data_IF_320478828873
#
_entry.id   IF_320478828873
#
_cell.length_a   1.000
_cell.length_b   1.000
_cell.length_c   1.000
_cell.angle_alpha   90.00
_cell.angle_beta   90.00
_cell.angle_gamma   90.00
#
_symmetry.space_group_name_H-M   'P 1'
#
loop_
_entity.id
_entity.type
_entity.pdbx_description
1 polymer ?
#
# COMPACT_ATOMS: atom_id res chain seq x y z
N UNK A 1 43.52 -21.28 7.66
CA UNK A 1 43.32 -19.74 7.23
C UNK A 1 42.30 -19.19 7.63
N UNK A 2 41.79 -19.11 8.54
CA UNK A 2 40.75 -18.62 9.36
C UNK A 2 39.75 -17.27 9.01
N UNK A 3 38.98 -17.48 7.88
CA UNK A 3 37.64 -15.84 7.73
C UNK A 3 37.56 -15.58 8.96
N UNK A 4 37.75 -14.67 9.29
CA UNK A 4 36.98 -13.69 10.30
C UNK A 4 35.12 -13.69 9.82
N UNK A 5 34.58 -13.18 9.82
CA UNK A 5 33.21 -12.88 10.03
C UNK A 5 33.07 -11.65 10.41
N UNK A 6 32.68 -10.60 9.82
CA UNK A 6 32.64 -8.91 10.33
C UNK A 6 31.55 -9.40 11.19
N UNK A 7 32.05 -8.26 12.16
CA UNK A 7 31.53 -7.77 13.84
C UNK A 7 29.70 -7.90 13.80
N UNK A 8 29.45 -8.01 13.04
CA UNK A 8 28.07 -7.88 12.59
C UNK A 8 26.89 -9.20 13.09
N UNK A 9 27.66 -10.32 13.68
CA UNK A 9 27.14 -11.61 14.00
C UNK A 9 27.42 -12.01 15.32
N UNK A 10 27.41 -10.89 15.86
CA UNK A 10 27.93 -11.29 17.21
C UNK A 10 26.25 -11.47 17.98
N UNK A 11 25.77 -12.77 18.29
CA UNK A 11 24.43 -13.01 18.66
C UNK A 11 24.55 -12.48 20.50
N UNK A 12 23.89 -11.78 20.78
CA UNK A 12 23.42 -11.73 22.17
C UNK A 12 22.72 -13.00 23.31
N UNK A 13 23.05 -13.50 24.20
CA UNK A 13 21.96 -14.29 25.11
C UNK A 13 20.72 -14.50 24.93
N UNK A 14 20.34 -13.34 24.47
CA UNK A 14 18.90 -13.68 24.05
C UNK A 14 18.22 -13.99 22.40
N UNK A 15 19.05 -14.30 21.86
CA UNK A 15 19.39 -14.62 20.43
C UNK A 15 19.07 -13.33 19.20
N UNK A 16 18.75 -12.40 19.65
CA UNK A 16 18.06 -11.50 18.86
C UNK A 16 19.56 -10.80 18.02
N UNK A 17 19.53 -10.28 17.14
CA UNK A 17 20.65 -9.71 16.62
C UNK A 17 20.92 -8.26 17.15
N UNK A 18 21.92 -7.39 17.24
CA UNK A 18 21.34 -5.94 17.77
C UNK A 18 21.27 -4.90 16.60
N UNK A 19 20.66 -5.61 15.18
CA UNK A 19 19.84 -4.34 14.57
C UNK A 19 18.51 -4.68 14.48
N UNK A 20 17.93 -5.23 15.19
CA UNK A 20 16.46 -5.53 15.20
C UNK A 20 15.96 -4.37 16.16
N UNK A 21 16.78 -3.91 17.32
CA UNK A 21 15.46 -3.19 18.33
C UNK A 21 15.49 -1.70 18.29
N UNK A 22 15.87 -1.37 17.14
CA UNK A 22 16.28 0.08 16.75
C UNK A 22 15.79 0.79 15.50
N UNK A 23 15.09 -0.18 14.99
CA UNK A 23 14.83 0.46 13.30
C UNK A 23 13.51 1.55 13.59
N UNK A 24 13.54 2.52 13.16
CA UNK A 24 12.49 3.75 12.82
C UNK A 24 11.11 3.35 12.04
N UNK A 25 10.74 3.75 12.75
CA UNK A 25 8.84 3.15 12.33
C UNK A 25 8.96 4.32 11.00
N UNK A 26 7.76 3.65 10.05
CA UNK A 26 7.98 5.08 9.12
C UNK A 26 6.13 4.76 8.90
N UNK A 27 5.96 5.51 7.92
CA UNK A 27 4.02 5.58 7.95
C UNK A 27 3.99 5.17 6.14
N UNK A 28 2.83 4.91 6.17
CA UNK A 28 2.50 4.05 4.90
C UNK A 28 2.06 5.20 3.57
N UNK A 29 1.89 4.42 2.49
CA UNK A 29 1.35 5.51 1.50
C UNK A 29 -0.20 6.09 1.83
N UNK A 30 -1.50 5.45 2.63
CA UNK A 30 -2.57 5.65 2.79
C UNK A 30 -2.20 7.13 3.65
N UNK A 31 -1.18 7.06 5.00
CA UNK A 31 -1.30 7.87 5.53
C UNK A 31 -0.79 9.38 5.14
N UNK A 32 0.51 8.94 3.89
CA UNK A 32 0.81 9.97 3.22
C UNK A 32 -0.23 10.60 2.54
N UNK A 33 -1.32 9.96 2.00
CA UNK A 33 -2.38 10.34 0.92
C UNK A 33 -3.43 11.37 2.00
N UNK A 34 -3.97 10.83 3.04
CA UNK A 34 -4.26 11.30 3.67
C UNK A 34 -3.89 12.55 4.39
N UNK A 35 -2.68 12.99 4.97
CA UNK A 35 -2.09 14.11 5.26
C UNK A 35 -2.15 15.10 4.26
N UNK A 36 -1.46 14.73 3.18
CA UNK A 36 -1.67 15.78 2.25
C UNK A 36 -2.92 16.31 1.83
N UNK A 37 -4.25 15.00 2.33
CA UNK A 37 -5.63 15.49 1.73
C UNK A 37 -5.87 16.46 2.59
N UNK A 38 -6.06 16.75 3.78
CA UNK A 38 -5.97 16.96 5.14
C UNK A 38 -5.20 18.25 5.13
N UNK A 39 -4.34 18.43 4.59
CA UNK A 39 -3.49 19.72 4.40
C UNK A 39 -4.07 20.88 3.37
N UNK A 40 -4.68 19.85 1.90
CA UNK A 40 -4.85 21.09 1.14
C UNK A 40 -6.55 21.03 1.57
N UNK A 41 -7.42 20.28 2.29
CA UNK A 41 -8.75 20.82 2.87
C UNK A 41 -8.29 22.03 4.10
N UNK A 42 -7.79 21.78 4.52
CA UNK A 42 -7.14 22.98 5.60
C UNK A 42 -6.63 24.44 4.69
N UNK A 43 -6.13 24.51 3.47
CA UNK A 43 -6.08 25.43 2.68
C UNK A 43 -7.30 26.05 1.92
N UNK A 44 -8.26 25.18 1.79
CA UNK A 44 -9.37 25.35 1.40
C UNK A 44 -10.64 26.58 2.62
N UNK A 45 -10.62 25.90 3.78
CA UNK A 45 -11.05 25.80 4.76
C UNK A 45 -11.01 27.34 5.61
N UNK A 46 -9.56 27.91 5.04
CA UNK A 46 -8.70 28.83 5.72
C UNK A 46 -8.10 30.01 5.15
N UNK A 47 -7.64 29.32 3.93
CA UNK A 47 -7.66 30.66 3.00
C UNK A 47 -5.49 30.59 3.35
N UNK A 48 -5.34 31.47 2.41
CA UNK A 48 -3.69 31.93 2.21
C UNK A 48 -3.16 31.90 3.70
N UNK A 49 -4.04 32.41 4.43
CA UNK A 49 -3.63 32.93 5.83
C UNK A 49 -3.43 32.10 6.95
N UNK A 50 -3.47 30.91 6.57
CA UNK A 50 -3.24 29.77 7.30
C UNK A 50 -2.74 28.51 6.91
N UNK A 51 -1.63 28.33 5.77
CA UNK A 51 -1.01 27.13 5.18
C UNK A 51 -0.64 26.67 6.82
N UNK A 52 -0.98 25.26 6.82
CA UNK A 52 -0.41 24.11 7.90
C UNK A 52 1.46 24.50 7.38
N UNK A 53 1.85 25.42 8.32
CA UNK A 53 3.22 25.72 7.96
C UNK A 53 4.01 24.28 8.86
N UNK A 54 4.45 23.25 8.08
CA UNK A 54 5.37 21.84 8.67
C UNK A 54 4.54 20.45 8.96
N UNK A 55 3.33 20.68 9.40
CA UNK A 55 2.77 19.50 10.06
C UNK A 55 1.53 19.46 9.76
N UNK A 56 0.58 18.50 9.80
CA UNK A 56 -0.50 18.03 10.19
C UNK A 56 -0.73 16.63 10.95
N UNK A 57 -1.74 16.82 11.85
CA UNK A 57 -2.19 15.74 12.61
C UNK A 57 -3.56 14.78 11.79
N UNK A 58 -2.97 13.61 12.02
CA UNK A 58 -4.61 12.68 10.92
C UNK A 58 -4.79 11.78 11.84
N UNK A 59 -5.97 11.22 11.93
CA UNK A 59 -6.54 9.70 12.30
C UNK A 59 -6.05 8.70 11.38
N UNK A 60 -5.52 8.03 12.37
CA UNK A 60 -4.79 6.41 11.79
C UNK A 60 -5.70 5.11 12.56
N UNK A 61 -5.96 4.32 12.13
CA UNK A 61 -6.50 2.88 12.61
C UNK A 61 -6.02 2.76 14.17
N UNK A 62 -7.29 2.14 14.83
CA UNK A 62 -6.82 1.80 15.92
C UNK A 62 -6.56 3.25 17.34
N UNK A 63 -7.82 4.07 16.45
CA UNK A 63 -7.72 5.32 17.64
C UNK A 63 -6.94 6.25 18.14
N UNK A 64 -5.69 5.97 17.14
CA UNK A 64 -4.27 6.65 17.12
C UNK A 64 -4.65 7.85 16.14
N UNK A 65 -3.30 8.44 16.68
CA UNK A 65 -3.31 10.16 15.72
C UNK A 65 -1.81 10.25 15.16
N UNK A 66 -1.15 10.17 13.92
CA UNK A 66 -0.11 10.51 13.39
C UNK A 66 0.44 12.34 12.87
N UNK A 67 1.45 12.82 13.50
CA UNK A 67 1.78 14.01 12.82
C UNK A 67 2.65 13.79 11.83
N UNK A 68 2.22 14.24 10.73
CA UNK A 68 3.04 13.78 9.59
C UNK A 68 3.35 15.58 8.62
N UNK A 69 4.71 15.44 8.34
CA UNK A 69 5.89 16.14 7.68
C UNK A 69 4.44 17.18 5.87
N UNK A 70 4.20 18.25 6.28
CA UNK A 70 3.71 18.59 4.83
C UNK A 70 4.81 19.07 3.81
N UNK A 71 4.99 18.75 3.31
CA UNK A 71 6.19 18.80 1.82
C UNK A 71 5.70 19.90 0.78
N UNK A 72 4.88 20.45 0.68
CA UNK A 72 4.12 21.16 -0.01
C UNK A 72 2.48 21.52 0.15
N UNK A 73 2.23 23.09 -0.33
CA UNK A 73 0.64 22.87 0.05
C UNK A 73 0.36 24.46 -0.84
N UNK A 74 -0.43 24.51 -1.93
CA UNK A 74 -0.18 26.31 -2.45
C UNK A 74 -2.17 25.47 -2.10
N UNK A 75 -2.53 27.00 -2.51
CA UNK A 75 -4.20 27.20 -2.77
C UNK A 75 -4.10 27.73 -4.35
N UNK A 76 -4.56 26.91 -5.54
CA UNK A 76 -5.01 27.29 -7.05
C UNK A 76 -5.86 27.79 -7.35
N UNK A 77 -6.57 28.07 -6.77
CA UNK A 77 -7.99 28.70 -6.87
C UNK A 77 -8.65 29.11 -6.11
N UNK A 78 -9.39 30.34 -5.95
CA UNK A 78 -9.95 31.17 -4.92
C UNK A 78 -11.46 31.20 -5.68
N UNK A 79 -11.42 31.24 -6.84
CA UNK A 79 -13.06 31.64 -7.56
C UNK A 79 -14.27 30.31 -6.83
N UNK A 80 -15.54 30.56 -7.74
CA UNK A 80 -16.54 29.38 -7.50
C UNK A 80 -16.27 28.06 -7.45
N UNK A 81 -15.13 27.72 -7.70
CA UNK A 81 -15.02 26.11 -6.90
C UNK A 81 -13.33 26.33 -6.73
N UNK A 82 -13.12 26.95 -5.35
CA UNK A 82 -12.00 26.41 -4.78
C UNK A 82 -11.05 25.30 -4.61
N UNK A 83 -9.69 25.40 -4.97
CA UNK A 83 -9.25 24.36 -5.20
C UNK A 83 -7.46 24.69 -4.56
N UNK A 84 -7.35 23.59 -4.14
CA UNK A 84 -5.91 23.58 -3.11
C UNK A 84 -5.33 21.92 -3.60
N UNK A 85 -3.88 22.07 -3.62
CA UNK A 85 -2.97 20.95 -3.44
C UNK A 85 -1.77 20.72 -2.43
N UNK A 86 -1.51 19.96 -2.05
CA UNK A 86 -0.56 19.60 -0.97
C UNK A 86 -0.27 18.16 -1.54
N UNK A 87 0.96 18.41 -0.64
CA UNK A 87 1.95 16.96 -0.86
C UNK A 87 2.63 16.70 0.74
N UNK A 88 2.80 15.28 0.32
CA UNK A 88 3.60 14.46 1.64
C UNK A 88 4.88 13.77 0.95
N UNK A 89 6.15 13.62 1.14
CA UNK A 89 6.94 12.63 1.12
C UNK A 89 6.99 11.46 1.95
N UNK A 90 6.64 10.05 1.73
CA UNK A 90 6.77 9.00 2.41
C UNK A 90 8.51 8.62 2.82
N UNK A 91 8.24 8.71 4.34
CA UNK A 91 9.27 8.14 5.07
C UNK A 91 8.53 6.64 5.76
N UNK A 92 9.52 5.58 4.71
CA UNK A 92 8.80 4.26 5.56
C UNK A 92 9.82 4.06 6.80
N UNK A 93 10.99 5.13 7.20
CA UNK A 93 11.84 4.71 8.40
C UNK A 93 12.60 3.78 8.45
N UNK A 94 12.67 2.57 8.90
CA UNK A 94 14.11 1.72 8.81
C UNK A 94 13.88 0.60 7.74
N UNK A 95 12.34 0.42 6.92
CA UNK A 95 11.95 -0.81 6.14
C UNK A 95 12.61 -0.17 4.79
N UNK A 96 12.90 -1.28 4.15
CA UNK A 96 13.42 -1.21 2.73
C UNK A 96 12.59 -1.58 1.91
N UNK A 97 11.67 -0.61 1.31
CA UNK A 97 10.66 -0.41 0.92
C UNK A 97 10.50 0.94 -0.43
N UNK A 98 10.43 -0.02 -1.58
CA UNK A 98 10.19 0.58 -2.92
C UNK A 98 9.20 1.85 -2.95
N UNK A 99 8.56 2.29 -2.32
CA UNK A 99 7.73 3.46 -2.19
C UNK A 99 8.57 4.15 -1.29
N UNK A 100 9.24 4.25 -0.55
CA UNK A 100 10.28 5.47 0.05
C UNK A 100 10.63 6.49 -0.42
N UNK A 101 10.20 7.94 0.11
CA UNK A 101 10.78 9.15 -0.68
C UNK A 101 9.81 9.64 -1.58
N UNK A 102 8.64 8.57 -2.25
CA UNK A 102 7.97 8.96 -2.86
C UNK A 102 6.94 10.59 -2.63
N UNK A 103 6.87 10.93 -3.40
CA UNK A 103 5.60 12.30 -3.13
C UNK A 103 4.56 12.02 -3.19
N UNK A 104 3.79 11.85 -2.36
CA UNK A 104 2.07 11.69 -2.55
C UNK A 104 1.47 13.34 -2.84
N UNK A 105 0.68 13.58 -3.73
CA UNK A 105 -0.06 14.50 -3.85
C UNK A 105 -1.68 14.51 -3.88
N UNK A 106 -2.05 15.70 -3.31
CA UNK A 106 -3.58 15.34 -2.81
C UNK A 106 -4.03 16.64 -3.45
N UNK A 107 -5.40 16.57 -4.22
CA UNK A 107 -6.01 17.98 -5.10
C UNK A 107 -7.56 17.66 -4.21
N UNK A 108 -7.60 18.68 -3.88
CA UNK A 108 -9.09 18.91 -2.85
C UNK A 108 -9.65 19.98 -4.04
N UNK A 109 -11.06 19.44 -4.22
CA UNK A 109 -11.84 21.12 -4.98
C UNK A 109 -13.24 20.58 -4.64
N UNK A 110 -13.82 21.58 -3.69
CA UNK A 110 -14.78 22.08 -3.48
C UNK A 110 -15.71 21.68 -4.67
N UNK A 111 -17.43 21.17 -4.42
CA UNK A 111 -18.05 20.47 -5.41
C UNK A 111 -19.16 21.73 -5.43
N UNK A 112 -19.33 22.31 -4.83
CA UNK A 112 -20.89 22.93 -4.70
C UNK A 112 -21.95 22.53 -3.40
N UNK A 113 -21.85 21.20 -3.76
CA UNK A 113 -22.35 20.00 -2.86
C UNK A 113 -22.66 19.75 -1.74
N UNK A 114 -23.36 19.66 -0.74
CA UNK A 114 -23.00 19.07 0.58
C UNK A 114 -22.52 17.24 0.58
N UNK A 115 -22.07 16.96 1.71
CA UNK A 115 -21.90 15.62 2.29
C UNK A 115 -21.40 14.49 1.45
N UNK A 116 -20.61 14.89 0.25
CA UNK A 116 -20.33 13.67 -0.60
C UNK A 116 -18.66 13.87 -0.34
N UNK A 117 -17.56 13.34 -0.10
CA UNK A 117 -16.55 13.05 -0.37
C UNK A 117 -16.05 12.01 -1.20
N UNK A 118 -15.62 12.22 -2.78
CA UNK A 118 -15.51 11.63 -3.74
C UNK A 118 -13.82 11.40 -3.97
N UNK A 119 -13.16 10.11 -3.96
CA UNK A 119 -11.85 9.85 -3.84
C UNK A 119 -11.60 9.46 -5.54
N UNK A 120 -10.63 10.24 -6.09
CA UNK A 120 -10.03 9.75 -7.12
C UNK A 120 -8.84 9.54 -7.66
N UNK A 121 -8.05 8.26 -8.11
CA UNK A 121 -7.13 8.50 -8.77
C UNK A 121 -6.55 9.11 -9.62
N UNK A 122 -5.53 10.11 -10.03
CA UNK A 122 -4.85 10.99 -10.93
C UNK A 122 -2.91 10.01 -11.56
N UNK A 123 -2.26 11.05 -11.39
CA UNK A 123 -1.50 10.39 -12.24
C UNK A 123 -0.61 9.26 -11.28
N UNK A 124 -0.05 8.53 -11.59
CA UNK A 124 1.08 7.05 -10.89
C UNK A 124 0.24 6.38 -9.62
N UNK A 125 -1.06 6.46 -9.57
CA UNK A 125 -2.03 5.62 -8.92
C UNK A 125 -2.49 4.93 -10.16
N UNK A 126 -2.30 3.49 -9.34
CA UNK A 126 -2.45 2.08 -10.30
C UNK A 126 -4.24 1.92 -10.39
N UNK A 127 -4.46 1.20 -11.60
CA UNK A 127 -6.23 1.11 -11.72
C UNK A 127 -5.94 -0.60 -11.64
N UNK A 128 -6.97 -0.82 -11.13
CA UNK A 128 -7.15 -2.42 -10.61
C UNK A 128 -7.67 -3.22 -12.37
N UNK A 129 -7.09 -3.88 -12.90
CA UNK A 129 -7.38 -4.74 -14.06
C UNK A 129 -8.00 -6.07 -13.79
N UNK A 130 -7.75 -6.75 -12.53
CA UNK A 130 -8.12 -8.14 -12.09
C UNK A 130 -8.93 -8.23 -10.82
N UNK A 131 -9.58 -9.46 -11.02
CA UNK A 131 -11.01 -9.53 -9.89
C UNK A 131 -9.93 -10.19 -8.22
N UNK A 132 -10.10 -9.80 -7.45
CA UNK A 132 -9.80 -11.00 -6.19
C UNK A 132 -9.30 -9.61 -5.21
N UNK A 133 -9.09 -8.32 -5.24
CA UNK A 133 -8.84 -7.18 -4.78
C UNK A 133 -9.94 -7.13 -3.98
N UNK A 134 -9.54 -6.02 -2.54
CA UNK A 134 -11.14 -5.47 -2.21
C UNK A 134 -11.23 -3.79 -2.66
N UNK A 135 -10.91 -3.84 -4.21
CA UNK A 135 -10.95 -2.51 -4.61
C UNK A 135 -11.56 -3.87 -6.30
N UNK A 136 -12.72 -2.75 -6.88
CA UNK A 136 -13.38 -3.22 -7.87
C UNK A 136 -12.45 -2.90 -9.10
N UNK A 137 -12.48 -3.68 -10.20
CA UNK A 137 -11.80 -3.68 -11.26
C UNK A 137 -12.16 -2.57 -12.10
N UNK A 138 -11.39 -1.58 -12.90
CA UNK A 138 -11.64 -0.07 -13.33
C UNK A 138 -11.51 0.84 -12.09
N UNK A 139 -11.66 0.39 -10.92
CA UNK A 139 -11.24 1.53 -10.15
C UNK A 139 -9.51 1.68 -9.28
N UNK A 140 -9.34 3.20 -9.04
CA UNK A 140 -8.03 3.49 -8.56
C UNK A 140 -7.69 2.50 -7.20
N UNK A 141 -6.79 2.07 -7.50
CA UNK A 141 -6.05 1.30 -6.38
C UNK A 141 -5.23 1.81 -5.15
N UNK A 142 -6.58 2.50 -4.38
CA UNK A 142 -6.53 3.09 -3.46
C UNK A 142 -7.70 2.25 -2.45
N UNK A 143 -7.17 1.28 -1.26
CA UNK A 143 -7.15 0.96 -0.22
C UNK A 143 -8.59 1.18 0.43
N UNK A 144 -9.17 0.30 0.84
CA UNK A 144 -10.65 0.86 1.99
C UNK A 144 -10.13 1.52 2.95
N UNK A 145 -9.13 0.86 3.81
CA UNK A 145 -8.78 2.01 4.75
C UNK A 145 -7.88 3.08 4.36
N UNK A 146 -7.06 3.45 3.41
CA UNK A 146 -6.61 4.66 3.22
C UNK A 146 -7.78 5.72 2.40
N UNK A 147 -8.65 4.64 1.83
CA UNK A 147 -10.12 5.52 1.66
C UNK A 147 -10.68 6.39 2.57
N UNK A 148 -10.50 5.23 3.76
CA UNK A 148 -11.64 5.94 4.91
C UNK A 148 -10.48 7.07 5.76
N UNK A 149 -9.11 6.53 5.78
CA UNK A 149 -7.91 7.10 6.49
C UNK A 149 -8.26 9.06 5.83
N UNK A 150 -8.27 9.24 4.81
CA UNK A 150 -8.54 10.24 3.59
C UNK A 150 -9.78 10.95 4.20
N UNK A 151 -11.23 10.14 4.24
CA UNK A 151 -12.69 10.84 4.49
C UNK A 151 -12.35 11.51 5.88
N UNK A 152 -11.78 10.68 6.97
CA UNK A 152 -11.96 11.20 8.33
C UNK A 152 -10.95 12.91 8.46
N UNK A 153 -9.74 12.62 7.82
CA UNK A 153 -8.91 14.08 7.99
C UNK A 153 -10.02 14.90 7.26
N UNK A 154 -10.42 14.70 6.22
CA UNK A 154 -10.94 15.47 5.33
C UNK A 154 -12.20 16.22 6.18
N UNK A 155 -12.94 15.26 6.93
CA UNK A 155 -14.23 16.13 7.68
C UNK A 155 -13.49 16.59 8.77
N UNK A 156 -12.86 16.23 9.34
CA UNK A 156 -12.34 16.64 10.93
C UNK A 156 -11.58 18.56 10.36
N UNK A 157 -11.94 18.98 8.78
CA UNK A 157 -11.47 19.94 8.51
C UNK A 157 -12.70 20.59 7.57
N UNK A 158 -13.51 19.93 6.97
CA UNK A 158 -14.65 20.14 6.16
C UNK A 158 -15.73 19.03 6.62
N UNK A 159 -16.59 19.53 7.18
CA UNK A 159 -17.14 18.69 8.22
C UNK A 159 -18.51 18.41 7.61
N UNK A 160 -19.46 19.22 6.47
CA UNK A 160 -20.49 19.13 5.57
C UNK A 160 -20.43 19.26 4.44
N UNK A 161 -19.06 19.56 3.75
CA UNK A 161 -19.06 19.92 2.57
C UNK A 161 -18.74 19.03 1.79
N UNK A 162 -19.24 19.06 0.59
CA UNK A 162 -19.13 18.13 -1.01
C UNK A 162 -17.63 17.69 -1.43
N UNK A 163 -16.75 17.36 -1.20
CA UNK A 163 -15.22 17.59 -1.91
C UNK A 163 -14.93 16.35 -2.76
N UNK A 164 -14.04 16.87 -3.92
CA UNK A 164 -13.00 16.12 -4.35
C UNK A 164 -11.82 16.04 -4.45
N UNK A 165 -11.41 14.56 -3.88
CA UNK A 165 -10.36 14.69 -3.22
C UNK A 165 -9.50 13.43 -4.20
N UNK A 166 -8.49 13.99 -5.57
CA UNK A 166 -7.74 13.45 -6.35
C UNK A 166 -6.53 13.16 -5.46
N UNK A 167 -5.70 11.94 -5.49
CA UNK A 167 -4.50 11.46 -5.03
C UNK A 167 -3.36 11.41 -6.08
N UNK A 168 -2.59 11.75 -6.18
CA UNK A 168 -1.66 11.17 -7.58
C UNK A 168 -0.30 10.87 -6.97
N UNK A 169 0.74 10.51 -7.75
CA UNK A 169 2.12 9.86 -7.45
C UNK A 169 2.76 10.22 -8.60
N UNK A 170 3.77 11.55 -8.43
CA UNK A 170 4.42 11.50 -10.02
C UNK A 170 4.82 10.66 -10.05
N UNK A 171 6.12 10.37 -9.54
CA UNK A 171 7.25 8.82 -9.70
C UNK A 171 6.69 7.14 -9.61
N UNK A 172 4.91 7.34 -9.74
CA UNK A 172 4.47 6.35 -9.02
C UNK A 172 4.24 5.32 -10.44
N UNK A 173 3.63 5.68 -11.45
CA UNK A 173 4.01 4.92 -12.95
C UNK A 173 5.77 4.38 -13.13
N UNK A 174 6.45 4.92 -13.06
CA UNK A 174 7.89 4.54 -12.75
C UNK A 174 8.37 3.20 -11.61
N UNK A 175 8.04 3.67 -10.84
CA UNK A 175 8.30 2.58 -9.00
C UNK A 175 7.25 1.79 -9.15
N UNK A 176 6.21 1.54 -10.04
CA UNK A 176 5.13 0.47 -10.12
C UNK A 176 6.00 -0.79 -11.13
N UNK A 177 6.71 -0.51 -11.66
CA UNK A 177 7.31 -1.89 -12.14
C UNK A 177 8.19 -2.70 -11.10
N UNK A 178 8.58 -1.92 -9.67
CA UNK A 178 9.66 -2.64 -8.80
C UNK A 178 8.60 -3.24 -8.44
N UNK A 179 7.32 -3.50 -8.26
CA UNK A 179 6.85 -4.01 -6.65
C UNK A 179 5.79 -4.95 -7.34
N UNK A 180 4.76 -5.52 -6.47
CA UNK A 180 3.93 -6.81 -6.68
C UNK A 180 3.14 -6.09 -7.04
N UNK A 181 2.73 -5.44 -7.87
CA UNK A 181 1.10 -4.49 -8.21
C UNK A 181 1.21 -5.42 -9.52
N UNK A 182 1.89 -5.50 -10.41
CA UNK A 182 1.72 -6.22 -11.73
C UNK A 182 1.34 -7.40 -11.59
N UNK A 183 1.76 -8.39 -10.93
CA UNK A 183 1.18 -9.98 -10.41
C UNK A 183 0.03 -9.86 -9.52
N UNK A 184 -0.63 -8.08 -8.87
CA UNK A 184 -1.65 -8.74 -8.18
C UNK A 184 -3.03 -8.13 -9.30
N UNK A 185 -2.47 -7.70 -10.61
CA UNK A 185 -3.02 -6.76 -11.82
C UNK A 185 -3.49 -5.89 -11.35
N UNK A 186 -2.71 -4.79 -11.08
CA UNK A 186 -2.57 -3.15 -10.50
C UNK A 186 -2.11 -2.16 -11.77
N UNK A 187 -2.19 -1.86 -12.48
CA UNK A 187 -1.28 -1.21 -13.60
C UNK A 187 -1.27 0.13 -13.77
N UNK A 188 -0.82 1.15 -14.52
CA UNK A 188 -0.17 2.19 -14.55
C UNK A 188 0.47 3.15 -13.47
N UNK A 189 0.27 2.90 -11.93
CA UNK A 189 0.68 3.55 -11.44
C UNK A 189 0.86 2.03 -9.50
N UNK A 190 1.37 2.90 -8.68
CA UNK A 190 1.30 2.28 -7.34
C UNK A 190 0.30 2.23 -6.40
N UNK A 191 -0.12 1.42 -5.56
CA UNK A 191 -1.38 1.74 -4.92
C UNK A 191 -0.86 2.22 -3.80
N UNK A 192 -2.11 3.15 -2.73
CA UNK A 192 -2.53 3.60 -1.90
C UNK A 192 -2.52 2.85 -1.13
N UNK A 193 -1.83 2.16 0.22
CA UNK A 193 -1.97 0.83 0.98
C UNK A 193 -1.65 1.14 2.07
N UNK A 194 -2.23 0.55 3.14
CA UNK A 194 -2.02 0.76 4.81
C UNK A 194 -2.83 0.50 5.60
N UNK A 195 -2.54 -0.88 6.53
CA UNK A 195 -4.26 -1.15 7.48
C UNK A 195 -4.06 -0.16 8.80
N UNK A 196 -2.46 -0.51 8.93
CA UNK A 196 -2.28 0.61 10.53
C UNK A 196 -2.31 1.85 10.94
N UNK A 197 -1.81 2.46 9.05
CA UNK A 197 -0.86 4.27 8.91
C UNK A 197 0.50 3.56 9.24
N UNK A 198 1.28 2.69 9.21
CA UNK A 198 2.21 2.99 10.27
C UNK A 198 2.92 1.50 9.49
N UNK A 199 4.20 1.91 9.12
CA UNK A 199 4.89 0.73 8.35
C UNK A 199 6.27 0.77 9.48
N UNK A 200 5.96 -0.83 9.81
CA UNK A 200 7.27 -1.49 10.66
C UNK A 200 8.24 -1.89 9.86
N UNK A 201 9.90 -1.92 10.03
CA UNK A 201 10.61 -2.32 9.08
C UNK A 201 10.75 -3.73 8.93
N UNK A 202 10.66 -4.15 8.13
CA UNK A 202 10.70 -5.98 7.99
C UNK A 202 9.44 -6.50 8.46
N UNK A 203 8.48 -6.04 8.12
CA UNK A 203 7.40 -6.70 8.91
C UNK A 203 6.91 -7.83 8.17
N UNK A 204 7.00 -9.55 9.00
CA UNK A 204 6.44 -10.95 8.41
C UNK A 204 4.86 -10.46 8.25
N UNK A 205 4.05 -9.61 9.22
CA UNK A 205 2.76 -9.76 8.91
C UNK A 205 2.34 -8.90 7.25
N UNK A 206 3.38 -7.50 6.87
CA UNK A 206 3.14 -7.67 5.38
C UNK A 206 3.43 -8.39 4.37
N UNK A 207 4.53 -9.25 4.24
CA UNK A 207 4.91 -10.26 3.40
C UNK A 207 3.56 -11.53 3.29
N UNK A 208 3.12 -11.76 5.22
CA UNK A 208 1.78 -12.50 4.98
C UNK A 208 1.03 -12.14 4.22
N UNK A 209 0.38 -10.89 4.14
CA UNK A 209 -0.47 -9.95 3.71
C UNK A 209 -0.31 -10.09 2.29
N UNK A 210 0.83 -10.02 1.87
CA UNK A 210 1.14 -9.78 0.33
C UNK A 210 0.60 -11.31 -0.60
N UNK A 211 0.94 -12.17 0.76
CA UNK A 211 0.52 -13.43 0.00
C UNK A 211 -0.63 -13.60 0.22
N UNK A 212 -1.41 -13.87 1.32
CA UNK A 212 -2.79 -13.67 1.24
C UNK A 212 -3.86 -12.63 -0.18
N UNK A 213 -3.19 -11.38 -0.56
CA UNK A 213 -3.62 -10.94 -1.67
C UNK A 213 -3.25 -11.40 -3.14
N UNK A 214 -2.47 -12.25 -3.08
CA UNK A 214 -1.72 -12.82 -4.58
C UNK A 214 -2.79 -14.27 -4.69
N UNK A 215 -2.72 -15.20 -3.34
CA UNK A 215 -4.21 -16.40 -2.94
C UNK A 215 -5.73 -15.43 -3.73
N UNK A 216 -5.66 -14.43 -3.11
CA UNK A 216 -7.25 -13.55 -3.59
C UNK A 216 -7.14 -13.76 -4.99
N UNK A 217 -6.09 -12.91 -5.84
CA UNK A 217 -6.22 -12.97 -6.77
C UNK A 217 -6.24 -14.61 -7.95
N UNK A 218 -5.40 -14.98 -7.82
CA UNK A 218 -5.79 -16.44 -7.82
C UNK A 218 -7.06 -17.34 -7.72
N UNK A 219 -7.46 -17.39 -6.10
CA UNK A 219 -8.04 -17.89 -6.53
C UNK A 219 -9.46 -17.48 -6.83
N UNK A 220 -9.82 -15.99 -7.69
CA UNK A 220 -11.22 -15.43 -8.13
C UNK A 220 -10.89 -15.84 -9.28
N UNK A 221 -9.47 -15.74 -9.85
CA UNK A 221 -9.24 -15.97 -11.42
C UNK A 221 -9.99 -17.63 -11.80
N UNK A 222 -9.53 -18.93 -10.87
CA UNK A 222 -9.75 -20.19 -10.74
C UNK A 222 -10.93 -21.05 -10.17
N UNK A 223 -11.81 -19.95 -9.46
CA UNK A 223 -12.65 -21.02 -8.56
C UNK A 223 -13.94 -21.35 -9.23
N UNK A 224 -14.28 -20.58 -10.60
CA UNK A 224 -15.49 -21.08 -11.32
C UNK A 224 -14.65 -22.21 -12.28
N UNK A 225 -13.51 -22.90 -12.52
CA UNK A 225 -12.60 -23.36 -13.44
C UNK A 225 -12.68 -24.89 -12.58
N UNK A 226 -12.63 -25.05 -11.03
CA UNK A 226 -12.06 -26.27 -10.68
C UNK A 226 -10.93 -26.54 -10.95
N UNK A 227 -9.92 -25.48 -11.37
CA UNK A 227 -8.25 -25.98 -11.33
C UNK A 227 -7.95 -25.46 -10.07
N UNK A 228 -6.49 -26.45 -9.74
CA UNK A 228 -5.65 -25.85 -8.41
C UNK A 228 -4.97 -24.79 -8.33
N UNK A 229 -4.83 -24.13 -7.29
CA UNK A 229 -4.34 -23.50 -6.94
C UNK A 229 -2.18 -23.74 -6.92
N UNK A 230 -2.12 -22.73 -7.64
CA UNK A 230 -0.85 -23.50 -8.16
C UNK A 230 0.29 -22.22 -7.01
N UNK A 231 0.99 -22.72 -5.71
CA UNK A 231 1.84 -22.28 -5.60
C UNK A 231 3.47 -22.62 -5.63
N UNK A 232 4.35 -21.74 -5.04
CA UNK A 232 5.59 -22.16 -5.23
C UNK A 232 6.82 -21.08 -4.05
N UNK A 233 7.72 -21.42 -3.34
CA UNK A 233 8.38 -20.78 -2.53
C UNK A 233 9.23 -19.50 -2.80
N UNK A 234 9.59 -19.38 -4.82
CA UNK A 234 10.30 -18.91 -5.06
C UNK A 234 10.12 -19.14 -6.41
N UNK A 235 11.59 -18.33 -7.46
CA UNK A 235 10.65 -17.98 -9.18
C UNK A 235 11.54 -19.44 -9.28
N UNK A 236 12.40 -20.13 -8.87
CA UNK A 236 12.54 -21.58 -9.56
C UNK A 236 11.15 -22.51 -9.50
N UNK A 237 11.03 -22.63 -8.81
CA UNK A 237 9.31 -22.97 -8.80
C UNK A 237 8.58 -23.16 -9.20
N UNK A 238 8.14 -21.58 -9.52
CA UNK A 238 7.46 -20.74 -10.41
C UNK A 238 7.26 -21.18 -11.88
N UNK A 239 8.80 -20.67 -12.34
CA UNK A 239 9.35 -21.70 -13.76
C UNK A 239 9.47 -22.81 -13.72
N UNK A 240 9.68 -23.64 -12.84
CA UNK A 240 9.19 -25.12 -12.80
C UNK A 240 7.97 -25.50 -13.36
N UNK A 241 7.05 -24.68 -12.47
CA UNK A 241 5.41 -25.14 -12.81
C UNK A 241 5.11 -24.58 -14.10
N UNK A 242 5.27 -23.69 -14.92
CA UNK A 242 4.96 -22.87 -16.02
C UNK A 242 5.42 -24.00 -16.98
N UNK A 243 6.21 -24.18 -16.54
CA UNK A 243 7.12 -25.79 -18.32
C UNK A 243 6.09 -26.60 -17.69
N UNK A 244 5.66 -27.00 -17.28
CA UNK A 244 4.83 -28.43 -16.86
C UNK A 244 3.14 -28.14 -16.91
N UNK A 245 2.81 -26.88 -17.08
CA UNK A 245 1.67 -26.53 -16.78
C UNK A 245 0.97 -25.67 -17.88
N UNK A 246 2.13 -24.77 -18.41
CA UNK A 246 1.89 -23.82 -19.45
C UNK A 246 1.67 -22.33 -18.45
N UNK A 247 1.07 -21.52 -19.60
CA UNK A 247 0.75 -20.18 -18.76
C UNK A 247 -0.12 -20.30 -17.78
N UNK A 248 0.35 -20.61 -16.83
CA UNK A 248 -0.41 -20.46 -15.04
C UNK A 248 0.29 -19.21 -14.35
N UNK A 249 -0.46 -18.87 -13.52
CA UNK A 249 -0.36 -18.35 -11.93
C UNK A 249 0.20 -18.88 -11.27
N UNK A 250 1.34 -18.75 -10.89
CA UNK A 250 1.54 -19.09 -9.63
C UNK A 250 1.70 -18.32 -8.62
N UNK A 251 1.39 -18.40 -7.43
CA UNK A 251 1.68 -17.36 -6.00
C UNK A 251 2.94 -17.78 -5.39
N UNK A 252 3.64 -16.91 -5.34
CA UNK A 252 5.01 -16.54 -4.21
C UNK A 252 5.04 -16.94 -2.62
N UNK A 253 4.46 -17.96 -2.58
CA UNK A 253 4.69 -18.28 -1.06
C UNK A 253 5.79 -18.07 0.21
N UNK A 254 7.24 -17.64 -0.37
CA UNK A 254 7.99 -17.83 0.36
C UNK A 254 8.48 -18.71 1.28
N UNK A 255 9.06 -18.91 2.48
CA UNK A 255 9.26 -19.92 3.39
C UNK A 255 8.19 -19.60 4.55
N UNK A 256 7.15 -19.43 3.90
CA UNK A 256 5.44 -19.07 4.48
C UNK A 256 4.76 -19.96 4.13
N UNK A 257 4.71 -21.18 4.03
CA UNK A 257 3.84 -22.19 3.75
C UNK A 257 2.56 -22.81 4.29
N UNK A 258 3.02 -22.77 5.64
CA UNK A 258 1.83 -22.38 6.60
C UNK A 258 0.60 -21.94 6.16
N UNK A 259 1.26 -20.40 5.96
CA UNK A 259 0.11 -18.92 5.56
C UNK A 259 -0.82 -18.76 4.54
N UNK A 260 -0.17 -19.43 3.35
CA UNK A 260 -0.33 -19.74 2.11
C UNK A 260 -1.33 -21.12 2.17
N UNK A 261 -1.38 -21.98 3.20
CA UNK A 261 -1.90 -23.48 2.56
C UNK A 261 -3.48 -23.32 3.85
N UNK A 262 -2.94 -22.78 5.19
CA UNK A 262 -4.02 -22.01 5.62
C UNK A 262 -4.75 -21.46 5.20
N UNK A 263 -4.08 -20.11 4.03
CA UNK A 263 -5.52 -19.14 3.65
C UNK A 263 -6.16 -19.64 2.96
N UNK A 264 -5.47 -20.26 2.24
CA UNK A 264 -5.88 -21.27 0.61
C UNK A 264 -7.25 -22.21 1.50
N UNK A 265 -7.37 -23.21 2.05
CA UNK A 265 -8.19 -23.69 3.08
C UNK A 265 -9.64 -22.83 3.18
N UNK A 266 -9.26 -21.58 4.52
CA UNK A 266 -10.34 -20.98 4.75
C UNK A 266 -11.18 -20.53 3.22
N UNK A 267 -10.33 -19.68 2.07
CA UNK A 267 -11.44 -19.32 0.90
C UNK A 267 -11.55 -20.66 0.24
N UNK A 268 -11.89 -21.88 0.80
CA UNK A 268 -12.42 -23.21 0.18
C UNK A 268 -11.78 -23.87 -0.92
N UNK A 269 -10.23 -23.72 -1.25
CA UNK A 269 -9.99 -24.22 -2.24
C UNK A 269 -9.49 -25.59 -2.14
N UNK A 270 -10.13 -26.47 -3.11
CA UNK A 270 -10.10 -27.79 -2.81
C UNK A 270 -9.03 -28.44 -3.57
N UNK A 271 -7.84 -27.53 -4.61
CA UNK A 271 -6.44 -28.67 -4.91
C UNK A 271 -5.41 -27.47 -4.72
N UNK A 272 -4.09 -28.21 -4.75
CA UNK A 272 -3.03 -27.35 -4.71
C UNK A 272 -1.87 -27.90 -5.37
N UNK A 273 -1.23 -27.44 -5.96
CA UNK A 273 -0.33 -28.06 -6.80
C UNK A 273 1.19 -27.14 -6.65
N UNK A 274 2.19 -27.69 -5.60
CA UNK A 274 3.03 -27.51 -5.17
C UNK A 274 4.61 -27.39 -5.36
N UNK A 275 4.78 -26.52 -6.45
CA UNK A 275 6.65 -26.68 -7.36
C UNK A 275 7.46 -25.91 -6.48
N UNK A 276 8.67 -26.67 -6.31
CA UNK A 276 9.33 -25.87 -5.77
C UNK A 276 11.21 -27.01 -5.93
N UNK A 277 12.16 -25.95 -5.77
CA UNK A 277 13.76 -27.00 -5.16
C UNK A 277 13.26 -28.19 -3.87
N UNK A 278 13.75 -29.29 -3.71
CA UNK A 278 13.37 -30.26 -2.75
C UNK A 278 13.67 -29.65 -1.30
N UNK A 279 14.85 -28.84 -1.41
CA UNK A 279 15.33 -28.38 0.01
C UNK A 279 14.58 -27.13 0.18
N UNK A 280 13.09 -26.70 -0.17
CA UNK A 280 12.52 -25.51 0.53
C UNK A 280 10.93 -26.32 -0.09
N UNK A 281 10.56 -27.29 0.02
CA UNK A 281 9.62 -27.93 0.10
C UNK A 281 9.20 -28.52 1.69
#
# INVERSE_FOLDING_TARGET
MGLRLPRAYERNPSGKSRCEDDMKKGFTTGTAAAAAAKAAAMLLARGRKRCPAGYVEIPIPGNKRLRVRVHSARLLDQGPAPLATASVVKDAGGDPDVTDGLEIVARVKRLGSTGDIEIRGGEGVGVVTRPGLQIPVGEPAINPVPREMIREAVREVLPEAGVEVEISVPEGRRIAAKTFNQRLGIVGGISIIGTTGIVEPMSIEALKATIRCEIDVAWEEIRHSRSPLFLAPGRIGEDALKRLFGDIRVVQMSNFAGVALEYAREKGVSGIVLGGHPGKL
#
